data_IF_925892712009
#
_entry.id   IF_925892712009
#
_cell.length_a   1.000
_cell.length_b   1.000
_cell.length_c   1.000
_cell.angle_alpha   90.00
_cell.angle_beta   90.00
_cell.angle_gamma   90.00
#
_symmetry.space_group_name_H-M   'P 1'
#
loop_
_entity.id
_entity.type
_entity.pdbx_description
1 polymer ?
#
# COMPACT_ATOMS: atom_id res chain seq x y z
N UNK A 1 -5.11 3.55 -26.64
CA UNK A 1 -4.66 4.80 -25.62
C UNK A 1 -2.53 5.58 -25.67
N UNK A 2 -2.98 6.65 -26.75
CA UNK A 2 -1.65 6.76 -27.67
C UNK A 2 -1.31 7.73 -26.39
N UNK A 3 0.25 7.08 -25.54
CA UNK A 3 0.42 7.86 -24.47
C UNK A 3 2.21 8.51 -25.10
N UNK A 4 1.76 9.67 -25.23
CA UNK A 4 3.68 10.63 -25.29
C UNK A 4 4.48 10.70 -24.51
N UNK A 5 5.23 9.95 -24.14
CA UNK A 5 6.14 10.11 -23.02
C UNK A 5 6.88 11.55 -23.56
N UNK A 6 7.50 11.64 -25.05
CA UNK A 6 8.06 13.21 -24.62
C UNK A 6 7.56 14.23 -24.31
N UNK A 7 6.31 14.40 -24.01
CA UNK A 7 5.55 15.39 -23.90
C UNK A 7 5.20 15.94 -22.89
N UNK A 8 5.34 14.60 -21.87
CA UNK A 8 5.06 14.58 -20.34
C UNK A 8 6.45 14.47 -20.02
N UNK A 9 7.75 14.46 -20.43
CA UNK A 9 9.11 14.91 -20.09
C UNK A 9 9.43 16.31 -19.90
N UNK A 10 8.77 16.62 -21.52
CA UNK A 10 8.81 17.92 -21.22
C UNK A 10 7.98 18.97 -20.15
N UNK A 11 7.01 18.40 -20.04
CA UNK A 11 6.53 19.23 -19.06
C UNK A 11 6.74 18.62 -17.72
N UNK A 12 7.24 17.40 -17.37
CA UNK A 12 8.30 17.68 -15.94
C UNK A 12 9.14 18.13 -15.74
N UNK A 13 10.16 18.65 -17.19
CA UNK A 13 11.12 19.50 -16.54
C UNK A 13 10.75 21.29 -16.90
N UNK A 14 9.96 21.78 -17.50
CA UNK A 14 9.32 22.98 -17.92
C UNK A 14 8.62 23.18 -16.47
N UNK A 15 7.50 22.65 -16.08
CA UNK A 15 6.84 22.63 -15.19
C UNK A 15 6.14 21.33 -14.37
N UNK A 16 6.82 21.18 -13.02
CA UNK A 16 6.83 19.87 -12.19
C UNK A 16 5.26 20.16 -11.51
N UNK A 17 4.86 21.04 -11.19
CA UNK A 17 3.52 21.58 -10.98
C UNK A 17 2.06 20.73 -11.57
N UNK A 18 2.48 21.87 -13.15
CA UNK A 18 1.56 21.41 -13.99
C UNK A 18 1.30 19.46 -14.19
N UNK A 19 2.87 19.22 -14.41
CA UNK A 19 3.07 17.82 -14.84
C UNK A 19 2.19 16.95 -13.18
N UNK A 20 2.85 17.31 -12.06
CA UNK A 20 2.15 16.68 -11.09
C UNK A 20 0.30 16.53 -10.89
N UNK A 21 -0.01 17.94 -11.52
CA UNK A 21 -1.84 18.30 -11.50
C UNK A 21 -2.36 16.77 -12.64
N UNK A 22 -1.84 17.15 -13.86
CA UNK A 22 -2.44 15.98 -15.21
C UNK A 22 -2.20 14.71 -14.67
N UNK A 23 -0.56 14.36 -13.91
CA UNK A 23 -0.68 13.13 -13.77
C UNK A 23 -1.93 12.71 -12.72
N UNK A 24 -2.31 13.56 -11.58
CA UNK A 24 -3.24 13.26 -10.83
C UNK A 24 -4.88 12.74 -11.62
N UNK A 25 -5.24 13.98 -12.43
CA UNK A 25 -5.89 14.14 -13.30
C UNK A 25 -6.39 12.71 -14.12
N UNK A 26 -4.90 12.16 -14.90
CA UNK A 26 -5.23 10.83 -15.49
C UNK A 26 -5.29 9.60 -14.99
N UNK A 27 -4.71 9.79 -13.65
CA UNK A 27 -5.01 8.70 -12.78
C UNK A 27 -6.45 8.56 -12.11
N UNK A 28 -7.27 9.66 -11.76
CA UNK A 28 -8.65 9.82 -11.50
C UNK A 28 -9.59 9.24 -12.41
N UNK A 29 -9.39 9.66 -13.76
CA UNK A 29 -9.92 9.30 -15.03
C UNK A 29 -9.96 8.00 -15.25
N UNK A 30 -8.77 7.11 -14.90
CA UNK A 30 -8.85 5.78 -15.21
C UNK A 30 -9.47 4.90 -13.84
N UNK A 31 -9.09 5.57 -13.15
CA UNK A 31 -9.89 4.87 -11.83
C UNK A 31 -11.41 4.68 -12.23
N UNK A 32 -11.83 6.23 -12.23
CA UNK A 32 -13.40 6.46 -12.69
C UNK A 32 -13.93 5.70 -14.14
N UNK A 33 -13.26 5.51 -15.29
CA UNK A 33 -13.46 4.56 -16.48
C UNK A 33 -13.20 2.59 -15.83
N UNK A 34 -12.55 2.51 -14.76
CA UNK A 34 -12.94 1.32 -14.23
C UNK A 34 -13.99 0.42 -14.09
N UNK A 35 -14.24 -0.62 -14.17
CA UNK A 35 -15.82 -1.61 -13.49
C UNK A 35 -15.77 -1.51 -12.07
N UNK A 36 -17.35 -0.98 -11.86
CA UNK A 36 -17.57 -0.36 -10.24
C UNK A 36 -17.00 -1.48 -9.26
N UNK A 37 -16.88 -3.03 -9.19
CA UNK A 37 -16.60 -3.80 -8.67
C UNK A 37 -14.79 -3.73 -8.31
N UNK A 38 -14.34 -3.16 -9.20
CA UNK A 38 -12.83 -2.82 -8.60
C UNK A 38 -12.28 -1.30 -8.43
N UNK A 39 -13.03 0.01 -8.41
CA UNK A 39 -12.94 1.03 -8.57
C UNK A 39 -12.89 1.60 -7.05
N UNK A 40 -13.34 0.75 -6.20
CA UNK A 40 -13.21 0.79 -4.70
C UNK A 40 -11.57 0.25 -4.11
N UNK A 41 -11.20 -0.86 -4.93
CA UNK A 41 -9.68 -1.27 -4.82
C UNK A 41 -8.77 -0.18 -5.11
N UNK A 42 -8.88 0.18 -6.36
CA UNK A 42 -8.21 0.82 -6.88
C UNK A 42 -7.76 2.41 -7.08
N UNK A 43 -8.93 2.53 -5.99
CA UNK A 43 -9.29 4.74 -5.42
C UNK A 43 -7.70 4.13 -3.82
N UNK A 44 -8.33 2.52 -3.07
CA UNK A 44 -6.93 2.42 -2.11
C UNK A 44 -5.85 1.75 -2.54
N UNK A 45 -5.31 1.49 -3.63
CA UNK A 45 -4.05 1.06 -4.64
C UNK A 45 -3.75 2.26 -4.63
N UNK A 46 -4.08 3.27 -5.28
CA UNK A 46 -4.29 4.40 -5.40
C UNK A 46 -3.34 5.46 -3.90
N UNK A 47 -4.13 5.66 -3.11
CA UNK A 47 -4.29 6.41 -1.70
C UNK A 47 -2.65 5.48 -1.53
N UNK A 48 -2.46 4.21 -1.86
CA UNK A 48 -1.42 3.58 -1.06
C UNK A 48 0.01 4.19 -1.99
N UNK A 49 0.28 4.41 -3.00
CA UNK A 49 0.75 4.67 -4.30
C UNK A 49 1.30 5.63 -3.85
N UNK A 50 0.50 6.83 -3.39
CA UNK A 50 0.45 8.74 -3.43
C UNK A 50 1.10 8.40 -1.75
N UNK A 51 0.96 7.55 -0.76
CA UNK A 51 1.83 7.49 0.12
C UNK A 51 3.31 7.31 0.23
N UNK A 52 2.99 6.07 -0.55
CA UNK A 52 4.81 5.62 -0.92
C UNK A 52 6.03 6.73 -1.70
N UNK A 53 4.91 7.40 -2.37
CA UNK A 53 5.80 8.62 -2.92
C UNK A 53 6.24 9.56 -1.90
N UNK A 54 5.11 9.97 -1.14
CA UNK A 54 5.31 11.39 -0.51
C UNK A 54 6.44 10.67 0.84
N UNK A 55 6.11 9.35 1.29
CA UNK A 55 7.19 8.97 2.33
C UNK A 55 8.35 9.03 1.64
N UNK A 56 9.09 9.23 0.50
CA UNK A 56 10.00 8.75 -0.48
C UNK A 56 10.87 10.07 -0.16
N UNK A 57 12.22 10.22 0.29
CA UNK A 57 12.81 10.89 0.57
C UNK A 57 13.27 11.65 -1.25
N UNK A 58 13.37 10.80 -2.39
CA UNK A 58 13.70 11.07 -3.50
C UNK A 58 12.79 10.81 -4.48
N UNK A 59 12.63 11.17 -5.90
CA UNK A 59 11.84 10.56 -6.79
C UNK A 59 12.21 8.85 -7.49
N UNK A 60 13.73 8.63 -7.39
CA UNK A 60 14.13 7.47 -6.81
C UNK A 60 13.65 6.68 -6.22
N UNK A 61 13.88 6.97 -4.82
CA UNK A 61 13.97 5.94 -3.88
C UNK A 61 12.18 5.81 -4.08
N UNK A 62 11.05 6.55 -4.05
CA UNK A 62 9.68 6.35 -4.62
C UNK A 62 9.90 5.19 -6.09
N UNK A 63 10.29 5.24 -7.08
CA UNK A 63 10.48 4.17 -8.09
C UNK A 63 10.83 2.56 -7.73
N UNK A 64 12.10 2.83 -7.13
CA UNK A 64 12.41 1.64 -6.13
C UNK A 64 11.38 1.15 -4.95
N UNK A 65 10.73 1.75 -4.17
CA UNK A 65 9.28 1.38 -3.20
C UNK A 65 8.06 1.07 -4.30
N UNK A 66 7.81 1.69 -5.34
CA UNK A 66 6.79 1.49 -6.04
C UNK A 66 7.22 -0.07 -6.81
N UNK A 67 8.22 -0.10 -7.62
CA UNK A 67 8.35 -1.53 -8.42
C UNK A 67 8.62 -2.47 -7.03
N UNK A 68 8.84 -2.44 -6.27
CA UNK A 68 8.54 -3.21 -5.07
C UNK A 68 7.29 -4.04 -4.50
N UNK A 69 6.09 -2.83 -4.55
CA UNK A 69 4.92 -3.16 -4.34
C UNK A 69 4.39 -3.98 -5.34
N UNK A 70 4.81 -3.67 -6.75
CA UNK A 70 4.48 -4.30 -8.04
C UNK A 70 4.97 -5.59 -7.34
N UNK A 71 5.94 -6.12 -7.76
CA UNK A 71 6.78 -7.48 -7.08
C UNK A 71 6.21 -8.11 -6.52
N UNK A 72 5.54 -7.34 -5.40
CA UNK A 72 5.01 -8.35 -4.52
C UNK A 72 3.56 -8.46 -5.04
N UNK A 73 2.93 -7.96 -5.52
CA UNK A 73 1.72 -7.93 -6.63
C UNK A 73 1.86 -9.31 -7.22
N UNK A 74 2.93 -9.28 -7.96
CA UNK A 74 2.77 -10.39 -9.09
C UNK A 74 3.32 -11.38 -8.17
N UNK A 75 4.08 -11.63 -7.47
CA UNK A 75 4.69 -13.07 -6.36
C UNK A 75 3.35 -13.46 -5.94
N UNK A 76 2.30 -12.73 -5.09
CA UNK A 76 1.05 -12.94 -4.84
C UNK A 76 0.16 -13.69 -6.01
N UNK A 77 0.19 -13.43 -6.90
CA UNK A 77 -0.48 -13.87 -7.80
C UNK A 77 -0.22 -14.95 -8.92
N UNK A 78 1.37 -15.24 -8.85
CA UNK A 78 1.92 -16.54 -9.53
C UNK A 78 1.80 -17.46 -8.21
N UNK A 79 2.10 -17.47 -7.18
CA UNK A 79 1.48 -18.25 -5.74
C UNK A 79 -0.08 -18.62 -5.92
N UNK A 80 -0.69 -17.95 -5.95
CA UNK A 80 -2.20 -18.51 -6.01
C UNK A 80 -2.50 -18.93 -7.55
N UNK A 81 -2.04 -18.60 -8.76
CA UNK A 81 -2.19 -19.42 -9.55
C UNK A 81 -1.69 -20.93 -9.57
N UNK A 82 -0.28 -21.05 -9.06
CA UNK A 82 0.22 -22.03 -9.19
C UNK A 82 -0.39 -23.10 -8.11
N UNK A 83 -0.96 -22.66 -6.73
CA UNK A 83 -1.82 -23.14 -5.90
C UNK A 83 -3.26 -23.70 -6.72
N UNK A 84 -3.87 -23.02 -7.40
CA UNK A 84 -5.32 -23.46 -8.05
C UNK A 84 -4.85 -24.63 -9.68
N UNK A 85 -3.41 -24.22 -10.13
CA UNK A 85 -3.24 -25.05 -11.30
C UNK A 85 -2.58 -26.50 -10.66
N UNK A 86 -1.71 -26.27 -9.27
CA UNK A 86 -0.88 -27.90 -9.00
C UNK A 86 -2.00 -28.56 -8.16
N UNK A 87 -2.92 -28.05 -7.89
CA UNK A 87 -4.50 -28.91 -7.04
C UNK A 87 -3.88 -29.09 -5.94
N UNK A 88 -2.94 -28.49 -5.15
CA UNK A 88 -1.62 -28.48 -3.38
C UNK A 88 -2.63 -27.08 -2.98
N UNK A 89 -3.75 -27.41 -2.30
CA UNK A 89 -4.39 -26.66 -1.41
C UNK A 89 -3.35 -26.29 -0.05
N UNK A 90 -2.41 -25.10 -0.25
CA UNK A 90 -1.42 -25.37 1.23
C UNK A 90 -2.72 -24.78 1.80
N UNK A 91 -3.16 -25.83 2.73
CA UNK A 91 -3.87 -25.19 4.02
C UNK A 91 -3.28 -24.40 4.51
N UNK A 92 -4.01 -23.20 5.14
CA UNK A 92 -3.08 -21.93 5.94
C UNK A 92 -3.09 -22.39 7.52
N UNK A 93 -2.12 -22.71 8.32
CA UNK A 93 -2.33 -23.08 9.17
C UNK A 93 -2.93 -22.96 10.46
N UNK A 94 -4.17 -23.76 10.56
CA UNK A 94 -4.82 -23.31 11.07
C UNK A 94 -4.89 -22.31 12.31
N UNK A 95 -5.72 -20.76 12.24
CA UNK A 95 -5.26 -19.82 12.97
C UNK A 95 -5.77 -20.40 14.54
N UNK A 96 -4.75 -20.38 15.43
CA UNK A 96 -5.02 -20.79 16.53
C UNK A 96 -5.07 -19.59 17.06
N UNK A 97 -6.60 -19.57 17.61
CA UNK A 97 -7.61 -18.70 18.67
C UNK A 97 -6.20 -18.12 19.50
N UNK A 98 -6.45 -16.51 19.16
CA UNK A 98 -5.19 -15.18 19.93
C UNK A 98 -5.90 -15.10 20.88
N UNK A 99 -4.77 -15.28 22.27
CA UNK A 99 -6.07 -15.00 23.88
C UNK A 99 -6.22 -13.31 23.46
N UNK A 100 -7.46 -12.99 23.38
CA UNK A 100 -7.76 -10.97 23.16
C UNK A 100 -7.80 -10.92 25.11
N UNK A 101 -6.35 -9.84 25.10
CA UNK A 101 -5.97 -9.29 25.36
C UNK A 101 -6.89 -8.19 26.00
N UNK A 102 -7.64 -8.09 27.44
CA UNK A 102 -8.42 -7.20 27.42
C UNK A 102 -8.02 -5.50 27.65
N UNK A 103 -8.00 -4.21 26.61
CA UNK A 103 -7.43 -2.74 26.88
C UNK A 103 -7.65 -2.61 27.77
N UNK A 104 -8.34 -2.62 28.72
CA UNK A 104 -8.28 -2.18 30.24
C UNK A 104 -7.40 -2.81 31.09
N UNK A 105 -6.89 -4.68 31.26
CA UNK A 105 -6.44 -4.74 31.59
C UNK A 105 -4.53 -4.33 31.59
N UNK A 106 -4.54 -3.87 30.26
CA UNK A 106 -3.14 -3.18 29.83
C UNK A 106 -2.80 -2.11 30.72
N UNK A 107 -3.88 -1.26 30.83
CA UNK A 107 -3.82 0.20 31.50
C UNK A 107 -3.84 -0.12 32.96
N UNK A 108 -4.36 -0.72 33.22
CA UNK A 108 -4.47 -1.12 35.01
C UNK A 108 -2.71 -1.51 35.16
N UNK A 109 -2.15 -2.40 34.48
CA UNK A 109 -0.47 -2.74 35.08
C UNK A 109 0.10 -1.70 34.34
N UNK A 110 -0.26 -0.80 33.77
CA UNK A 110 0.91 0.44 33.66
C UNK A 110 0.39 1.57 34.45
N UNK A 111 -0.38 1.71 35.24
CA UNK A 111 -0.63 2.04 36.36
C UNK A 111 0.15 1.98 37.57
N UNK A 112 -0.47 0.42 37.98
CA UNK A 112 0.58 -0.35 39.24
C UNK A 112 1.96 -0.21 38.91
N UNK A 113 2.13 -0.31 37.60
CA UNK A 113 3.90 -0.88 38.04
C UNK A 113 4.86 1.07 38.17
N UNK A 114 3.81 2.08 38.16
CA UNK A 114 4.48 3.04 38.33
C UNK A 114 4.90 3.57 40.04
N UNK A 115 4.03 2.71 40.82
CA UNK A 115 3.84 3.20 42.18
C UNK A 115 5.06 2.23 42.81
N UNK A 116 5.94 1.57 42.47
CA UNK A 116 6.92 0.75 43.52
C UNK A 116 8.10 1.34 43.28
N UNK A 117 8.55 2.49 42.56
CA UNK A 117 9.85 3.30 42.70
C UNK A 117 9.99 4.50 43.48
N UNK A 118 8.94 4.99 44.48
CA UNK A 118 8.99 6.15 45.44
C UNK A 118 8.54 5.76 46.80
N UNK A 119 9.95 4.68 47.53
CA UNK A 119 9.80 4.90 48.76
C UNK A 119 11.50 3.42 48.68
N UNK A 120 12.07 4.31 48.06
CA UNK A 120 13.85 3.83 49.34
C UNK A 120 14.80 5.38 49.18
#
# INVERSE_FOLDING_TARGET
>A
MDFDFDKWTKLAQENPAEFERQREATLRATIAAAPSEHRQRLEGLQFRLDMERQRSDSPLGSCVRLNSLMWAGFYRLRKQLNTVTSGLSEEDPARTSAEVIPLQAMRERRRSGGQREEER
#
